data_IF_249083212094
#
_entry.id   IF_249083212094
#
_cell.length_a   1.000
_cell.length_b   1.000
_cell.length_c   1.000
_cell.angle_alpha   90.00
_cell.angle_beta   90.00
_cell.angle_gamma   90.00
#
_symmetry.space_group_name_H-M   'P 1'
#
loop_
_entity.id
_entity.type
_entity.pdbx_description
1 polymer ?
#
# COMPACT_ATOMS: atom_id res chain seq x y z
N UNK A 1 35.87 20.11 -63.00
CA UNK A 1 36.41 20.07 -61.47
C UNK A 1 35.21 18.97 -60.60
N UNK A 2 35.00 17.95 -60.55
CA UNK A 2 34.09 16.92 -60.44
C UNK A 2 34.06 16.76 -58.28
N UNK A 3 32.83 17.77 -57.90
CA UNK A 3 32.76 17.38 -56.07
C UNK A 3 32.06 15.77 -56.63
N UNK A 4 32.95 15.23 -55.71
CA UNK A 4 32.44 13.99 -55.33
C UNK A 4 31.77 13.47 -53.75
N UNK A 5 30.17 13.39 -54.29
CA UNK A 5 28.93 13.58 -53.31
C UNK A 5 29.62 12.13 -52.59
N UNK A 6 30.33 12.16 -51.16
CA UNK A 6 30.22 11.25 -50.43
C UNK A 6 28.68 10.73 -50.29
N UNK A 7 28.79 9.21 -50.09
CA UNK A 7 27.41 8.84 -49.66
C UNK A 7 27.28 8.79 -48.18
N UNK A 8 26.10 9.28 -47.19
CA UNK A 8 26.31 9.56 -45.94
C UNK A 8 25.41 8.26 -45.52
N UNK A 9 27.19 7.15 -45.15
CA UNK A 9 26.34 5.97 -44.40
C UNK A 9 25.65 6.49 -42.99
N UNK A 10 24.29 6.09 -43.23
CA UNK A 10 23.60 6.03 -42.29
C UNK A 10 23.31 5.37 -41.05
N UNK A 11 24.44 5.28 -40.23
CA UNK A 11 24.71 4.38 -39.18
C UNK A 11 23.19 3.77 -38.52
N UNK A 12 22.57 2.97 -38.86
CA UNK A 12 21.53 2.01 -37.92
C UNK A 12 21.89 2.04 -36.51
N UNK A 13 20.91 3.49 -36.14
CA UNK A 13 20.31 3.03 -34.53
C UNK A 13 20.57 1.76 -34.05
N UNK A 14 20.92 1.22 -33.05
CA UNK A 14 19.55 -0.07 -32.70
C UNK A 14 18.67 0.24 -32.04
N UNK A 15 17.73 -0.39 -32.91
CA UNK A 15 16.46 0.22 -32.07
C UNK A 15 16.35 -0.11 -30.88
N UNK A 16 15.99 0.98 -29.82
CA UNK A 16 15.34 0.36 -28.40
C UNK A 16 14.30 0.20 -28.64
N UNK A 17 13.63 -1.33 -28.06
CA UNK A 17 12.84 -1.57 -28.02
C UNK A 17 11.54 -0.68 -27.43
N UNK A 18 10.42 -0.17 -28.39
CA UNK A 18 9.57 0.59 -27.61
C UNK A 18 8.57 -0.22 -27.16
N UNK A 19 8.90 -0.61 -25.58
CA UNK A 19 7.83 -0.76 -24.86
C UNK A 19 6.53 0.24 -24.87
N UNK A 20 5.92 -0.28 -25.87
CA UNK A 20 4.30 -0.06 -25.54
C UNK A 20 3.62 -1.18 -25.79
N UNK A 21 3.47 -1.92 -24.64
CA UNK A 21 3.01 -2.73 -23.86
C UNK A 21 2.87 -2.11 -22.45
N UNK A 22 1.80 -2.00 -21.91
CA UNK A 22 1.28 -2.19 -20.80
C UNK A 22 1.06 -3.61 -20.10
N UNK A 23 1.90 -3.92 -19.41
CA UNK A 23 2.21 -5.31 -18.88
C UNK A 23 1.10 -5.51 -17.78
N UNK A 24 0.09 -6.69 -18.22
CA UNK A 24 -1.31 -6.97 -17.22
C UNK A 24 -0.74 -7.14 -15.85
N UNK A 25 0.85 -7.61 -15.68
CA UNK A 25 1.45 -7.71 -14.01
C UNK A 25 1.23 -6.31 -13.17
N UNK A 26 1.71 -4.84 -13.23
CA UNK A 26 1.55 -3.88 -13.44
C UNK A 26 0.14 -3.33 -12.16
N UNK A 27 -1.17 -3.72 -12.66
CA UNK A 27 -2.16 -3.32 -11.76
C UNK A 27 -2.23 -4.24 -11.12
N UNK A 28 -1.34 -5.77 -10.83
CA UNK A 28 -1.65 -6.36 -9.48
C UNK A 28 -0.91 -6.16 -8.42
N UNK A 29 0.56 -5.70 -9.12
CA UNK A 29 1.31 -5.34 -8.20
C UNK A 29 1.11 -3.83 -7.29
N UNK A 30 0.30 -3.02 -8.20
CA UNK A 30 0.17 -1.64 -7.77
C UNK A 30 -1.30 -2.09 -6.19
N UNK A 31 -2.27 -3.20 -6.52
CA UNK A 31 -3.04 -3.65 -5.32
C UNK A 31 -2.25 -4.08 -4.04
N UNK A 32 -1.53 -5.00 -4.44
CA UNK A 32 -0.87 -5.91 -3.39
C UNK A 32 -0.04 -4.75 -2.63
N UNK A 33 0.85 -3.84 -3.32
CA UNK A 33 1.41 -3.24 -2.28
C UNK A 33 0.35 -1.81 -1.81
N UNK A 34 -0.89 -1.76 -1.89
CA UNK A 34 -1.55 -1.32 -1.56
C UNK A 34 -2.26 -1.34 -0.04
N UNK A 35 -2.47 -3.05 -0.03
CA UNK A 35 -2.75 -4.05 1.12
C UNK A 35 -1.76 -4.03 2.00
N UNK A 36 -0.46 -4.22 1.52
CA UNK A 36 0.38 -4.05 3.08
C UNK A 36 0.52 -3.15 3.43
N UNK A 37 0.69 -1.76 2.54
CA UNK A 37 1.19 -0.66 3.31
C UNK A 37 -0.11 -0.06 4.18
N UNK A 38 -1.22 -0.25 3.60
CA UNK A 38 -2.40 -0.02 4.47
C UNK A 38 -2.97 -0.90 5.78
N UNK A 39 -2.70 -2.35 5.54
CA UNK A 39 -2.23 -3.03 7.03
C UNK A 39 -1.19 -2.31 7.86
N UNK A 40 0.19 -2.09 7.48
CA UNK A 40 0.77 -1.43 8.42
C UNK A 40 0.43 -0.40 9.05
N UNK A 41 0.09 0.95 7.98
CA UNK A 41 -0.76 1.71 8.75
C UNK A 41 -1.57 1.86 9.56
N UNK A 42 -2.48 1.15 9.45
CA UNK A 42 -3.43 0.52 10.08
C UNK A 42 -3.30 0.22 11.68
N UNK A 43 -2.38 -0.69 11.72
CA UNK A 43 -1.57 -0.93 12.78
C UNK A 43 -0.62 -0.07 13.33
N UNK A 44 0.21 0.48 12.99
CA UNK A 44 0.71 1.55 13.67
C UNK A 44 -0.01 2.70 14.13
N UNK A 45 -0.96 2.63 13.60
CA UNK A 45 -2.12 4.20 14.26
C UNK A 45 -2.48 3.28 15.71
N UNK A 46 -3.58 1.70 15.28
CA UNK A 46 -3.87 1.42 16.64
C UNK A 46 -2.96 1.17 17.54
N UNK A 47 -2.15 1.09 16.81
CA UNK A 47 -0.53 1.09 18.33
C UNK A 47 -0.59 2.71 19.33
N UNK A 48 -0.65 3.79 18.11
CA UNK A 48 -0.37 4.78 18.50
C UNK A 48 -1.52 5.69 19.34
N UNK A 49 -2.57 5.18 19.18
CA UNK A 49 -4.17 6.00 19.50
C UNK A 49 -4.33 5.40 21.26
N UNK A 50 -4.07 4.14 20.94
CA UNK A 50 -4.21 4.10 22.47
C UNK A 50 -3.77 3.91 23.43
N UNK A 51 -3.04 5.26 24.77
CA UNK A 51 -2.41 5.36 25.31
C UNK A 51 -2.44 5.28 26.89
N UNK A 52 -1.73 4.61 27.91
CA UNK A 52 -1.90 4.74 28.93
C UNK A 52 -2.27 5.46 30.01
N UNK A 53 -3.40 5.47 30.31
CA UNK A 53 -4.41 6.42 30.82
C UNK A 53 -5.45 7.60 29.74
N UNK A 54 -5.56 7.50 28.81
CA UNK A 54 -6.61 8.04 28.25
C UNK A 54 -7.36 7.33 28.16
N UNK A 55 -8.41 8.34 27.96
CA UNK A 55 -9.86 7.78 27.67
C UNK A 55 -10.54 6.97 26.34
N UNK A 56 -10.86 5.98 26.50
CA UNK A 56 -10.54 5.18 25.27
C UNK A 56 -12.07 5.49 24.05
N UNK A 57 -11.94 5.91 23.10
CA UNK A 57 -12.86 6.52 22.55
C UNK A 57 -12.81 5.87 21.01
N UNK A 58 -13.06 4.52 21.02
CA UNK A 58 -13.16 3.66 19.63
C UNK A 58 -13.64 4.56 18.18
N UNK A 59 -14.96 5.43 18.19
CA UNK A 59 -15.23 5.65 17.07
C UNK A 59 -14.26 6.68 16.45
N UNK A 60 -13.65 8.09 17.54
CA UNK A 60 -12.64 8.56 17.06
C UNK A 60 -11.08 8.04 16.81
N UNK A 61 -10.71 6.81 17.25
CA UNK A 61 -9.53 6.01 16.60
C UNK A 61 -10.35 5.57 15.67
N UNK A 62 -11.81 4.57 15.32
CA UNK A 62 -11.38 4.50 13.85
C UNK A 62 -12.11 5.84 12.83
N UNK A 63 -12.15 6.67 13.23
CA UNK A 63 -12.54 7.78 12.57
C UNK A 63 -10.83 8.15 11.61
N UNK A 64 -10.13 8.20 12.81
CA UNK A 64 -7.98 8.71 12.59
C UNK A 64 -7.68 7.87 11.75
N UNK A 65 -8.03 6.30 11.76
CA UNK A 65 -7.34 5.53 11.20
C UNK A 65 -8.01 5.07 9.68
N UNK A 66 -8.93 5.85 9.50
CA UNK A 66 -9.79 5.58 8.09
C UNK A 66 -9.52 7.35 7.64
N UNK A 67 -9.48 8.37 7.88
CA UNK A 67 -8.69 9.32 7.55
C UNK A 67 -7.72 9.49 7.11
N UNK A 68 -6.46 9.15 8.12
CA UNK A 68 -5.37 8.68 7.55
C UNK A 68 -4.88 7.68 6.89
N UNK A 69 -5.94 6.28 6.43
CA UNK A 69 -5.68 5.68 5.22
C UNK A 69 -6.28 6.05 3.97
N UNK A 70 -7.32 7.14 4.19
CA UNK A 70 -7.46 8.28 2.85
C UNK A 70 -6.84 8.80 2.33
N UNK A 71 -6.16 9.84 3.19
CA UNK A 71 -4.54 10.99 3.05
C UNK A 71 -3.58 10.21 2.50
N UNK A 72 -3.65 9.00 3.01
CA UNK A 72 -1.94 8.19 2.69
C UNK A 72 -2.19 7.93 1.10
N UNK A 73 -3.44 6.94 0.63
CA UNK A 73 -3.54 7.13 -0.85
C UNK A 73 -4.19 8.17 -1.50
N UNK A 74 -4.31 9.45 -1.02
CA UNK A 74 -4.56 10.88 -1.69
C UNK A 74 -2.65 10.80 -1.97
N UNK A 75 -2.36 10.85 -0.84
CA UNK A 75 -0.81 10.90 -1.46
C UNK A 75 -0.09 10.75 -2.07
N UNK A 76 0.17 8.98 -1.92
CA UNK A 76 0.53 8.26 -2.59
C UNK A 76 -0.13 8.41 -4.36
N UNK A 77 -1.12 7.98 -4.47
CA UNK A 77 -1.82 8.80 -5.95
C UNK A 77 -1.08 10.53 -6.62
N UNK A 78 -1.10 11.17 -5.48
CA UNK A 78 -0.15 12.90 -5.97
C UNK A 78 0.94 12.47 -6.17
N UNK A 79 1.98 11.76 -5.67
CA UNK A 79 3.14 11.49 -5.94
C UNK A 79 3.27 10.92 -7.23
N UNK A 80 2.76 9.37 -7.31
CA UNK A 80 3.05 9.13 -8.89
C UNK A 80 2.27 9.86 -9.68
N UNK A 81 1.52 10.88 -9.49
CA UNK A 81 1.08 11.58 -10.93
C UNK A 81 1.63 12.50 -11.05
N UNK A 82 2.91 13.29 -9.88
CA UNK A 82 4.26 14.67 -10.40
C UNK A 82 4.88 14.16 -10.80
N UNK A 83 5.35 12.63 -10.40
CA UNK A 83 6.48 11.59 -11.20
C UNK A 83 6.01 11.13 -12.47
N UNK A 84 5.21 11.18 -13.06
CA UNK A 84 4.38 11.31 -14.55
C UNK A 84 4.36 12.49 -15.18
N UNK A 85 4.47 13.96 -14.61
CA UNK A 85 4.17 14.58 -15.33
C UNK A 85 5.29 15.57 -15.86
N UNK A 86 6.71 15.00 -15.79
CA UNK A 86 7.65 15.78 -16.25
C UNK A 86 7.28 15.51 -17.81
N UNK A 87 6.55 14.98 -18.15
CA UNK A 87 6.32 14.16 -19.96
C UNK A 87 5.07 14.63 -20.80
N UNK A 88 3.98 14.94 -19.86
CA UNK A 88 2.90 15.15 -20.80
C UNK A 88 2.00 16.65 -20.52
N UNK A 89 1.24 16.79 -21.51
CA UNK A 89 0.71 17.94 -21.78
C UNK A 89 -0.54 18.26 -20.86
N UNK A 90 -0.90 19.65 -20.92
CA UNK A 90 -1.91 20.09 -20.13
C UNK A 90 -3.60 19.87 -19.46
N UNK A 91 -3.85 19.75 -20.50
CA UNK A 91 -4.85 18.84 -20.96
C UNK A 91 -5.64 18.24 -20.35
N UNK A 92 -4.93 17.12 -19.92
CA UNK A 92 -5.60 15.47 -19.27
C UNK A 92 -5.47 15.94 -18.06
N UNK A 93 -5.24 16.25 -17.05
CA UNK A 93 -4.53 16.24 -15.87
C UNK A 93 -5.60 15.88 -14.40
N UNK A 94 -7.00 16.33 -14.52
CA UNK A 94 -7.63 15.91 -13.70
C UNK A 94 -8.16 14.95 -13.88
N UNK A 95 -8.74 13.77 -14.54
CA UNK A 95 -9.25 12.66 -15.24
C UNK A 95 -8.13 11.92 -15.01
N UNK A 96 -6.89 12.53 -15.19
CA UNK A 96 -5.61 11.36 -14.63
C UNK A 96 -5.58 11.37 -13.24
N UNK A 97 -5.82 12.73 -12.29
CA UNK A 97 -5.70 12.36 -11.08
C UNK A 97 -6.80 11.54 -10.68
N UNK A 98 -8.07 11.58 -10.63
CA UNK A 98 -8.93 10.80 -10.48
C UNK A 98 -9.18 9.22 -10.52
N UNK A 99 -8.12 9.30 -11.81
CA UNK A 99 -8.04 7.58 -11.81
C UNK A 99 -6.80 7.41 -11.21
N UNK A 100 -5.69 7.93 -10.75
CA UNK A 100 -4.77 7.77 -9.58
C UNK A 100 -5.10 7.41 -8.08
N UNK A 101 -6.41 8.64 -7.84
CA UNK A 101 -6.53 8.20 -6.74
C UNK A 101 -7.35 7.05 -6.64
N UNK A 102 -8.24 6.57 -7.85
CA UNK A 102 -9.04 5.26 -7.61
C UNK A 102 -8.21 4.22 -7.68
N UNK A 103 -6.87 4.20 -8.09
CA UNK A 103 -6.33 3.14 -8.05
C UNK A 103 -5.53 3.06 -7.03
N UNK A 104 -5.78 3.89 -5.80
CA UNK A 104 -4.96 3.77 -4.47
C UNK A 104 -6.38 3.34 -3.17
N UNK A 105 -7.53 2.79 -3.76
CA UNK A 105 -8.27 2.58 -3.13
C UNK A 105 -8.48 0.87 -1.46
N UNK A 106 -7.53 -0.10 -2.23
CA UNK A 106 -7.18 -1.20 -2.13
C UNK A 106 -6.12 -0.71 -0.17
N UNK A 107 -5.71 0.25 -0.35
CA UNK A 107 -5.03 0.87 1.05
C UNK A 107 -6.13 1.23 1.56
N UNK A 108 -6.45 1.87 1.61
CA UNK A 108 -8.10 2.06 2.28
C UNK A 108 -8.57 0.85 2.42
N UNK A 109 -9.17 -0.59 1.87
CA UNK A 109 -9.86 -1.10 1.89
C UNK A 109 -8.94 -1.58 3.13
N UNK A 110 -7.69 -2.21 3.02
CA UNK A 110 -6.75 -2.73 3.88
C UNK A 110 -6.69 -2.13 5.27
N UNK A 111 -7.51 -1.18 5.76
CA UNK A 111 -7.43 -0.65 6.83
C UNK A 111 -8.95 -1.13 7.48
N UNK A 112 -9.85 -1.20 6.62
CA UNK A 112 -11.33 -1.43 7.17
C UNK A 112 -11.45 -2.47 8.03
N UNK A 113 -10.63 -3.69 8.45
CA UNK A 113 -10.48 -4.60 9.57
C UNK A 113 -10.50 -4.05 10.59
N UNK A 114 -9.51 -3.02 10.97
CA UNK A 114 -9.26 -2.36 12.29
C UNK A 114 -10.21 -1.24 12.26
N UNK A 115 -10.99 -1.13 11.28
CA UNK A 115 -11.89 0.52 11.33
C UNK A 115 -13.11 -0.30 12.14
N UNK A 116 -13.63 -1.37 11.25
CA UNK A 116 -14.59 -2.14 12.10
C UNK A 116 -14.68 -2.92 13.52
N UNK A 117 -13.10 -3.33 13.37
CA UNK A 117 -12.88 -3.64 14.90
C UNK A 117 -12.84 -2.81 16.00
N UNK A 118 -12.81 -1.94 15.75
CA UNK A 118 -12.73 -0.36 17.10
C UNK A 118 -14.68 -0.15 16.81
N UNK A 119 -15.54 0.37 16.06
CA UNK A 119 -16.65 0.06 15.80
C UNK A 119 -17.39 -0.42 16.42
N UNK A 120 -16.87 -1.85 16.05
CA UNK A 120 -17.69 -3.10 17.09
C UNK A 120 -17.28 -2.61 18.76
N UNK A 121 -15.70 -2.25 18.96
CA UNK A 121 -15.48 -2.69 20.06
C UNK A 121 -16.23 -1.99 21.11
N UNK A 122 -16.81 -0.11 20.39
CA UNK A 122 -17.91 0.95 20.67
C UNK A 122 -18.97 0.48 21.15
N UNK A 123 -19.75 -0.46 19.94
CA UNK A 123 -20.89 -0.59 20.01
C UNK A 123 -21.01 -1.79 20.94
N UNK A 124 -20.17 -3.03 21.45
CA UNK A 124 -20.26 -3.84 22.41
C UNK A 124 -19.45 -3.55 24.00
N UNK A 125 -19.04 -2.30 23.96
CA UNK A 125 -18.03 -2.05 25.17
C UNK A 125 -17.13 -2.45 25.68
N UNK A 126 -16.23 -3.09 24.53
CA UNK A 126 -14.83 -3.95 24.53
C UNK A 126 -13.76 -3.20 25.59
N UNK A 127 -12.94 -4.35 25.53
CA UNK A 127 -12.41 -3.61 27.03
C UNK A 127 -10.74 -3.02 25.64
N UNK A 128 -10.09 -1.79 25.90
CA UNK A 128 -9.21 -1.44 25.35
C UNK A 128 -8.56 -1.99 24.92
N UNK A 129 -7.48 -2.62 26.28
CA UNK A 129 -6.15 -3.44 25.94
C UNK A 129 -6.29 -5.19 25.00
N UNK A 130 -7.91 -5.60 25.45
CA UNK A 130 -8.05 -6.69 24.74
C UNK A 130 -7.91 -5.99 23.02
N UNK A 131 -9.08 -4.68 22.33
CA UNK A 131 -9.14 -4.27 21.51
C UNK A 131 -7.28 -4.31 20.68
N UNK A 132 -7.06 -3.57 21.22
CA UNK A 132 -5.27 -3.13 20.73
C UNK A 132 -5.05 -4.81 20.88
N UNK A 133 -4.79 -5.68 21.77
CA UNK A 133 -4.09 -6.94 21.74
C UNK A 133 -4.60 -7.74 19.81
N UNK A 134 -5.96 -8.02 20.41
CA UNK A 134 -6.50 -8.32 18.82
C UNK A 134 -6.55 -7.53 17.25
N UNK A 135 -6.82 -5.92 17.61
CA UNK A 135 -6.46 -5.72 16.08
C UNK A 135 -4.90 -5.46 15.54
N UNK A 136 -3.78 -5.81 16.79
CA UNK A 136 -2.22 -5.60 16.08
C UNK A 136 -2.22 -7.07 15.65
N UNK A 137 -2.91 -8.46 16.42
CA UNK A 137 -2.69 -9.91 15.80
C UNK A 137 -3.22 -10.12 14.84
N UNK A 138 -4.75 -9.35 14.25
CA UNK A 138 -5.32 -9.56 12.97
C UNK A 138 -4.81 -8.52 11.87
N UNK A 139 -3.88 -7.58 12.27
CA UNK A 139 -3.42 -7.18 11.38
C UNK A 139 -2.12 -7.78 10.78
N UNK A 140 -1.82 -8.37 11.89
CA UNK A 140 -0.20 -9.29 11.53
C UNK A 140 -0.85 -10.58 11.01
N UNK A 141 -2.15 -11.35 11.12
CA UNK A 141 -2.35 -12.42 10.40
C UNK A 141 -2.82 -11.69 8.73
N UNK A 142 -3.39 -10.29 8.79
CA UNK A 142 -3.34 -10.26 7.32
C UNK A 142 -2.53 -9.52 6.64
N UNK A 143 -1.18 -8.99 7.37
CA UNK A 143 -0.24 -8.78 6.59
C UNK A 143 0.47 -10.50 5.70
N UNK A 144 1.19 -11.27 6.82
CA UNK A 144 1.27 -12.98 6.34
C UNK A 144 0.41 -13.37 5.07
N UNK A 145 -0.92 -13.13 5.07
CA UNK A 145 -2.19 -13.34 4.31
C UNK A 145 -1.79 -12.74 2.79
N UNK A 146 -1.34 -11.23 3.06
CA UNK A 146 -0.69 -10.46 1.74
C UNK A 146 0.73 -11.16 1.43
N UNK A 147 1.35 -11.05 1.83
CA UNK A 147 2.77 -11.65 1.76
C UNK A 147 2.56 -12.57 0.71
N UNK A 148 1.77 -14.21 1.55
CA UNK A 148 1.76 -15.01 0.43
C UNK A 148 0.58 -15.12 -0.39
N UNK A 149 -0.40 -14.61 -0.37
CA UNK A 149 -1.16 -14.85 -1.20
C UNK A 149 -0.46 -14.07 -2.52
N UNK A 150 0.29 -12.94 -2.23
CA UNK A 150 1.25 -12.07 -3.45
C UNK A 150 2.27 -13.44 -4.22
N UNK A 151 2.73 -13.76 -3.10
CA UNK A 151 3.79 -15.00 -4.13
C UNK A 151 3.19 -16.16 -4.35
N UNK A 152 2.27 -16.80 -4.13
CA UNK A 152 1.17 -17.68 -4.38
C UNK A 152 0.68 -17.08 -6.24
N UNK A 153 0.36 -15.76 -6.13
CA UNK A 153 -0.02 -15.22 -7.71
C UNK A 153 0.79 -15.25 -8.60
N UNK A 154 2.46 -14.71 -7.96
CA UNK A 154 3.38 -14.85 -8.83
C UNK A 154 3.91 -16.04 -9.51
N UNK A 155 3.88 -16.91 -8.84
CA UNK A 155 3.79 -18.26 -9.31
C UNK A 155 4.81 -19.48 -8.10
N UNK A 156 5.26 -18.87 -6.96
CA UNK A 156 5.93 -18.99 -6.51
C UNK A 156 5.45 -20.45 -5.63
N UNK A 157 6.24 -21.15 -5.22
CA UNK A 157 5.83 -22.84 -4.49
C UNK A 157 5.11 -22.41 -2.99
N UNK A 158 4.65 -23.42 -3.04
CA UNK A 158 3.91 -23.02 -1.06
C UNK A 158 5.05 -22.31 -0.25
N UNK A 159 6.36 -23.36 -0.03
CA UNK A 159 7.19 -23.14 0.95
C UNK A 159 7.68 -21.82 0.82
N UNK A 160 8.05 -21.37 -0.31
CA UNK A 160 8.54 -19.62 -0.78
C UNK A 160 7.45 -18.98 -0.25
N UNK A 161 5.62 -19.05 -0.70
CA UNK A 161 5.19 -18.69 -0.19
C UNK A 161 5.01 -18.43 1.45
N UNK A 162 5.05 -19.08 1.61
CA UNK A 162 4.70 -19.21 3.63
C UNK A 162 6.09 -18.34 3.89
N UNK A 163 7.17 -18.56 3.62
CA UNK A 163 8.42 -17.93 3.70
C UNK A 163 8.41 -16.32 3.94
N UNK A 164 7.67 -16.01 2.61
CA UNK A 164 7.21 -14.54 2.19
C UNK A 164 6.41 -13.84 3.24
N UNK A 165 5.11 -14.81 3.37
CA UNK A 165 4.43 -14.33 4.33
C UNK A 165 4.31 -14.17 5.53
N UNK A 166 5.85 -15.32 6.19
CA UNK A 166 6.06 -15.40 7.93
C UNK A 166 6.95 -13.77 7.37
N UNK A 167 7.88 -13.36 6.15
CA UNK A 167 8.83 -12.07 6.23
C UNK A 167 8.07 -10.68 6.58
N UNK A 168 6.73 -10.47 6.20
CA UNK A 168 5.92 -9.76 6.27
C UNK A 168 5.07 -9.51 7.76
N UNK A 169 4.58 -11.17 7.85
CA UNK A 169 3.93 -11.30 9.44
C UNK A 169 5.31 -10.46 10.43
N UNK A 170 6.33 -10.36 10.10
CA UNK A 170 7.90 -10.14 11.18
C UNK A 170 7.46 -8.51 11.16
N UNK A 171 6.61 -7.73 10.09
CA UNK A 171 6.98 -6.16 10.42
C UNK A 171 5.50 -5.91 11.43
N UNK A 172 4.47 -6.93 11.11
CA UNK A 172 3.46 -6.49 12.09
C UNK A 172 3.72 -7.18 13.87
N UNK A 173 4.61 -7.91 13.83
CA UNK A 173 5.36 -8.34 15.12
C UNK A 173 6.16 -7.18 15.49
N UNK A 174 6.98 -6.68 15.31
CA UNK A 174 7.94 -6.00 15.63
C UNK A 174 7.18 -4.45 15.38
N UNK A 175 5.67 -4.62 15.07
CA UNK A 175 5.07 -3.36 15.41
C UNK A 175 4.18 -3.70 17.09
N UNK A 176 4.14 -4.85 17.25
CA UNK A 176 3.69 -5.37 18.50
C UNK A 176 4.25 -5.31 19.90
N UNK A 177 5.92 -5.44 19.34
CA UNK A 177 7.04 -5.29 20.45
C UNK A 177 7.10 -3.67 20.48
N UNK A 178 7.43 -2.93 19.48
CA UNK A 178 7.24 -1.44 19.67
C UNK A 178 6.23 -0.65 20.42
N UNK A 179 4.99 -1.38 20.45
CA UNK A 179 3.93 -1.06 21.30
C UNK A 179 4.27 -1.73 22.81
N UNK A 180 4.37 -2.59 23.09
CA UNK A 180 4.64 -3.05 24.06
C UNK A 180 6.06 -2.65 24.63
N UNK A 181 7.15 -2.11 24.28
CA UNK A 181 8.37 -1.64 24.79
C UNK A 181 7.94 0.16 24.84
N UNK A 182 6.86 1.18 24.60
CA UNK A 182 6.69 2.21 24.49
C UNK A 182 5.60 2.36 25.60
N UNK A 183 4.90 1.83 25.69
CA UNK A 183 3.54 1.38 26.69
C UNK A 183 4.15 1.00 28.29
#
# INVERSE_FOLDING_TARGET
MNEEQQPHVQAAQPGFPTETGSRPGRRGADWMFGGVYGTVLASALLAALHQKGEEFTPYYDASWVLVTAATAGLAHGYSHHMASHLRDSAGHRWRMLGLGLWNEWPLVVAALPTVLLLVAAGLFGWDPYAVTAVGLGLNTALLFAWGALVALRVGHRFGSALAIGMADAMIGLAIIVANAVIK
#
